data_IF_849708327997
#
_entry.id   IF_849708327997
#
_cell.length_a   1.000
_cell.length_b   1.000
_cell.length_c   1.000
_cell.angle_alpha   90.00
_cell.angle_beta   90.00
_cell.angle_gamma   90.00
#
_symmetry.space_group_name_H-M   'P 1'
#
loop_
_entity.id
_entity.type
_entity.pdbx_description
1 polymer ?
#
# COMPACT_ATOMS: atom_id res chain seq x y z
N UNK A 1 -5.30 -14.63 -8.53
CA UNK A 1 -4.04 -13.43 -8.28
C UNK A 1 -4.52 -13.61 -6.59
N UNK A 2 -3.02 -13.74 -5.83
CA UNK A 2 -3.21 -13.00 -4.65
C UNK A 2 -4.39 -11.81 -4.35
N UNK A 3 -4.96 -11.44 -3.49
CA UNK A 3 -5.51 -9.93 -3.28
C UNK A 3 -4.66 -9.07 -2.53
N UNK A 4 -3.52 -9.57 -2.09
CA UNK A 4 -2.22 -8.37 -1.35
C UNK A 4 -0.94 -9.48 -2.35
N UNK A 5 -0.60 -9.05 -3.53
CA UNK A 5 0.50 -9.25 -4.25
C UNK A 5 1.53 -8.65 -3.62
N UNK A 6 2.49 -9.04 -3.64
CA UNK A 6 3.62 -8.39 -2.93
C UNK A 6 4.08 -8.14 -1.36
N UNK A 7 2.74 -8.33 -0.99
CA UNK A 7 2.89 -7.65 0.67
C UNK A 7 2.76 -8.95 1.61
N UNK A 8 3.92 -8.72 2.50
CA UNK A 8 4.14 -9.30 3.84
C UNK A 8 4.62 -9.09 5.17
N UNK A 9 4.67 -10.01 6.07
CA UNK A 9 5.15 -9.38 7.45
C UNK A 9 4.04 -8.34 8.09
N UNK A 10 4.41 -7.10 8.14
CA UNK A 10 3.78 -5.93 8.68
C UNK A 10 2.51 -5.57 7.77
N UNK A 11 3.03 -5.11 6.77
CA UNK A 11 2.22 -4.20 5.51
C UNK A 11 1.38 -5.39 4.68
N UNK A 12 1.09 -6.28 5.04
CA UNK A 12 0.12 -7.44 4.59
C UNK A 12 -1.13 -7.72 6.14
N UNK A 13 -0.37 -7.61 7.23
CA UNK A 13 -1.59 -7.59 8.46
C UNK A 13 -1.62 -6.08 8.16
N UNK A 14 -1.12 -5.00 8.07
CA UNK A 14 -2.08 -3.62 8.26
C UNK A 14 -3.17 -3.59 6.88
N UNK A 15 -2.72 -4.25 5.81
CA UNK A 15 -3.86 -4.31 4.91
C UNK A 15 -5.47 -5.30 5.39
N UNK A 16 -5.22 -6.31 6.17
CA UNK A 16 -5.98 -6.98 6.15
C UNK A 16 -6.63 -6.37 7.32
N UNK A 17 -5.98 -5.98 8.26
CA UNK A 17 -6.86 -4.78 9.07
C UNK A 17 -7.59 -3.97 8.94
N UNK A 18 -7.12 -3.36 7.95
CA UNK A 18 -8.10 -2.32 7.33
C UNK A 18 -9.32 -2.87 6.13
N UNK A 19 -9.00 -3.78 5.59
CA UNK A 19 -9.88 -4.38 5.01
C UNK A 19 -9.50 -4.18 3.86
N UNK A 20 -8.55 -3.70 3.34
CA UNK A 20 -7.62 -3.05 2.26
C UNK A 20 -7.12 -4.10 1.20
N UNK A 21 -7.43 -4.08 -0.25
CA UNK A 21 -6.83 -5.33 -0.96
C UNK A 21 -6.26 -4.07 -2.39
N UNK A 22 -5.15 -5.21 -3.06
CA UNK A 22 -4.43 -4.46 -4.21
C UNK A 22 -5.63 -3.73 -5.16
N UNK A 23 -5.72 -3.10 -5.87
CA UNK A 23 -6.31 -2.76 -7.00
C UNK A 23 -7.90 -1.50 -6.42
N UNK A 24 -7.41 -1.41 -5.00
CA UNK A 24 -8.60 -0.31 -3.86
C UNK A 24 -8.23 0.66 -4.13
N UNK A 25 -9.07 1.66 -4.40
CA UNK A 25 -8.98 3.01 -4.47
C UNK A 25 -8.84 3.60 -2.84
N UNK A 26 -7.68 4.71 -2.41
CA UNK A 26 -7.79 4.60 -0.70
C UNK A 26 -7.85 5.99 -1.21
N UNK A 27 -7.93 6.55 0.73
CA UNK A 27 -7.61 7.76 1.35
C UNK A 27 -6.95 7.63 2.28
N UNK A 28 -5.64 8.03 2.50
CA UNK A 28 -4.43 7.57 3.88
C UNK A 28 -4.26 8.74 3.95
N UNK A 29 -4.54 8.97 5.28
CA UNK A 29 -3.93 10.72 6.23
C UNK A 29 -2.79 9.95 7.14
N UNK A 30 -1.87 10.90 6.44
CA UNK A 30 -0.09 10.82 7.08
C UNK A 30 0.09 12.43 7.42
N UNK A 31 0.99 13.36 7.06
CA UNK A 31 1.48 14.31 7.58
C UNK A 31 0.76 14.77 6.11
N UNK A 32 0.37 14.61 5.28
CA UNK A 32 -0.41 14.59 4.35
C UNK A 32 -1.81 14.03 3.22
N UNK A 33 -2.59 14.52 3.10
CA UNK A 33 -3.67 13.34 2.62
C UNK A 33 -3.28 12.92 1.13
N UNK A 34 -2.77 11.66 1.01
CA UNK A 34 -2.34 11.55 -0.13
C UNK A 34 -4.02 10.20 -1.17
N UNK A 35 -4.11 10.40 -2.13
CA UNK A 35 -5.35 9.72 -2.73
C UNK A 35 -5.14 9.14 -3.93
N UNK A 36 -5.26 7.88 -3.90
CA UNK A 36 -4.91 6.85 -5.03
C UNK A 36 -5.17 4.77 -5.00
N UNK A 37 -4.40 4.47 -5.65
CA UNK A 37 -4.67 3.18 -5.45
C UNK A 37 -3.74 2.19 -5.20
N UNK A 38 -3.84 1.46 -3.96
CA UNK A 38 -3.06 0.24 -3.15
C UNK A 38 -2.74 -0.57 -4.98
N UNK A 39 -0.94 -0.31 -5.15
CA UNK A 39 -0.73 -1.70 -5.95
C UNK A 39 0.08 -2.92 -5.76
N UNK A 40 0.41 -3.59 -6.44
CA UNK A 40 1.34 -4.63 -5.88
C UNK A 40 2.55 -4.24 -5.90
N UNK A 41 3.28 -4.70 -4.59
CA UNK A 41 4.72 -4.70 -4.31
C UNK A 41 5.55 -5.63 -5.10
N UNK A 42 6.81 -5.45 -4.78
CA UNK A 42 8.09 -6.44 -5.05
C UNK A 42 8.44 -7.34 -4.27
N UNK A 43 8.29 -8.31 -4.14
CA UNK A 43 8.03 -9.46 -3.26
C UNK A 43 9.67 -9.68 -2.58
N UNK A 44 10.75 -8.66 -2.82
CA UNK A 44 11.83 -9.01 -1.94
C UNK A 44 12.18 -7.19 -1.58
N UNK A 45 11.14 -6.69 -1.59
CA UNK A 45 11.26 -5.23 -0.76
C UNK A 45 10.62 -5.60 0.65
N UNK A 46 11.20 -4.54 1.82
CA UNK A 46 11.20 -4.89 3.07
C UNK A 46 9.35 -4.77 3.51
N UNK A 47 9.16 -5.34 5.03
CA UNK A 47 7.71 -5.64 5.00
C UNK A 47 6.82 -3.97 5.43
N UNK A 48 7.82 -2.99 5.61
CA UNK A 48 7.22 -1.82 5.92
C UNK A 48 6.78 -0.71 5.21
N UNK A 49 6.27 -1.07 4.00
CA UNK A 49 5.89 0.33 2.97
C UNK A 49 4.65 -0.24 2.44
N UNK A 50 3.43 0.52 1.87
CA UNK A 50 2.87 0.67 1.06
C UNK A 50 2.89 1.27 -0.31
N UNK A 51 2.66 0.60 -1.78
CA UNK A 51 2.83 1.10 -2.62
C UNK A 51 1.22 1.64 -3.30
N UNK A 52 1.54 3.05 -3.03
CA UNK A 52 -0.07 3.65 -3.64
C UNK A 52 0.56 4.24 -5.34
N UNK A 53 0.04 4.25 -6.33
CA UNK A 53 -0.21 5.24 -7.31
C UNK A 53 -1.25 6.13 -6.85
N UNK A 54 -0.75 7.62 -7.43
CA UNK A 54 -1.12 8.40 -7.42
C UNK A 54 -2.08 9.17 -8.94
N UNK A 55 -3.05 9.78 -8.75
CA UNK A 55 -3.91 10.02 -10.26
C UNK A 55 -2.70 10.82 -10.75
N UNK A 56 -1.32 11.59 -11.01
CA UNK A 56 -0.55 11.70 -11.86
C UNK A 56 -0.22 10.60 -12.18
N UNK A 57 -0.33 9.68 -12.27
CA UNK A 57 0.30 8.63 -12.76
C UNK A 57 1.92 7.33 -12.02
N UNK A 58 2.06 8.68 -11.16
CA UNK A 58 3.05 7.82 -10.06
C UNK A 58 3.04 6.92 -9.22
N UNK A 59 4.04 6.12 -8.69
CA UNK A 59 3.84 5.17 -7.61
C UNK A 59 4.75 6.55 -6.62
N UNK A 60 4.22 5.98 -4.94
CA UNK A 60 4.92 6.00 -4.04
C UNK A 60 4.35 5.48 -3.45
N UNK A 61 6.10 5.00 -2.62
CA UNK A 61 6.34 4.53 -0.84
C UNK A 61 5.86 4.99 0.12
N UNK A 62 4.88 4.69 0.84
CA UNK A 62 4.25 5.10 2.33
C UNK A 62 4.85 4.32 3.52
N UNK A 63 5.60 4.57 4.36
CA UNK A 63 5.71 3.85 5.62
C UNK A 63 4.79 3.52 5.98
N UNK A 64 4.28 2.56 6.52
CA UNK A 64 3.30 2.12 7.79
C UNK A 64 3.76 2.56 9.18
N UNK A 65 4.87 2.72 9.58
CA UNK A 65 5.23 3.17 11.53
C UNK A 65 6.47 3.51 10.95
N UNK A 66 6.52 4.82 11.80
CA UNK A 66 7.60 5.73 12.27
C UNK A 66 8.44 5.33 13.58
#
# INVERSE_FOLDING_TARGET
>A
MSEFRGYTGKSLEFLKTNKIIVGDTVKILSDLTYFGIIMPRYEHSDDKHLVLKLKSGYNIGLEIES
#
